data_IF_224870111690
#
_entry.id   IF_224870111690
#
_cell.length_a   1.000
_cell.length_b   1.000
_cell.length_c   1.000
_cell.angle_alpha   90.00
_cell.angle_beta   90.00
_cell.angle_gamma   90.00
#
_symmetry.space_group_name_H-M   'P 1'
#
loop_
_entity.id
_entity.type
_entity.pdbx_description
1 polymer ?
#
# COMPACT_ATOMS: atom_id res chain seq x y z
N UNK A 1 10.17 16.66 -11.27
CA UNK A 1 9.11 15.91 -10.67
C UNK A 1 7.78 16.22 -11.34
N UNK A 2 7.47 15.20 -10.36
CA UNK A 2 5.66 14.64 -10.88
C UNK A 2 5.48 14.77 -9.48
N UNK A 3 3.79 15.19 -9.24
CA UNK A 3 3.15 14.90 -8.29
C UNK A 3 1.97 14.62 -8.51
N UNK A 4 1.39 14.01 -7.44
CA UNK A 4 -0.55 13.31 -7.97
C UNK A 4 -0.62 13.26 -6.11
N UNK A 5 -2.37 13.64 -6.46
CA UNK A 5 -2.88 14.47 -5.29
C UNK A 5 -4.42 13.34 -5.60
N UNK A 6 -5.10 12.86 -4.99
CA UNK A 6 -6.08 12.18 -5.19
C UNK A 6 -7.21 12.34 -3.99
N UNK A 7 -8.41 12.49 -4.12
CA UNK A 7 -9.26 12.93 -3.16
C UNK A 7 -10.25 11.72 -3.93
N UNK A 8 -11.18 11.10 -3.09
CA UNK A 8 -11.64 9.83 -2.96
C UNK A 8 -13.18 10.38 -1.84
N UNK A 9 -14.14 10.51 -2.53
CA UNK A 9 -15.58 10.48 -1.22
C UNK A 9 -16.49 8.76 -1.80
N UNK A 10 -16.53 8.25 -1.12
CA UNK A 10 -17.42 6.90 -1.26
C UNK A 10 -18.20 6.79 0.02
N UNK A 11 -19.62 5.96 -0.29
CA UNK A 11 -20.58 5.44 0.20
C UNK A 11 -21.05 4.18 -0.19
N UNK A 12 -21.30 3.66 0.99
CA UNK A 12 -22.09 2.21 0.91
C UNK A 12 -23.47 2.23 1.77
N UNK A 13 -24.49 2.44 1.12
CA UNK A 13 -25.71 2.06 2.18
C UNK A 13 -25.83 1.38 3.15
N UNK A 14 -25.86 1.60 4.20
CA UNK A 14 -26.39 -0.23 5.64
C UNK A 14 -27.13 -0.90 4.43
N UNK A 15 -26.84 -2.42 4.96
CA UNK A 15 -27.22 -3.35 4.26
C UNK A 15 -27.54 -4.51 5.62
N UNK A 16 -27.92 -5.29 5.40
CA UNK A 16 -28.25 -6.44 6.46
C UNK A 16 -27.74 -8.02 5.58
N UNK A 17 -27.44 -8.05 6.28
CA UNK A 17 -25.83 -9.93 5.86
C UNK A 17 -26.13 -10.59 6.94
N UNK A 18 -26.27 -12.17 7.17
CA UNK A 18 -26.08 -13.25 8.03
C UNK A 18 -24.40 -13.80 8.24
N UNK A 19 -24.15 -12.92 9.61
CA UNK A 19 -22.50 -12.87 10.25
C UNK A 19 -22.34 -14.98 10.44
N UNK A 20 -23.25 -15.78 10.70
CA UNK A 20 -23.60 -17.12 11.10
C UNK A 20 -25.03 -17.73 10.78
N UNK A 21 -25.67 -18.88 10.71
CA UNK A 21 -26.63 -19.46 10.40
C UNK A 21 -27.24 -18.98 12.17
N UNK A 22 -28.47 -18.10 11.37
CA UNK A 22 -29.59 -17.01 12.00
C UNK A 22 -29.47 -15.72 12.88
N UNK A 23 -28.06 -15.66 12.82
CA UNK A 23 -27.45 -14.47 13.41
C UNK A 23 -27.25 -13.41 11.77
N UNK A 24 -28.68 -12.52 11.75
CA UNK A 24 -28.77 -11.12 11.42
C UNK A 24 -27.78 -10.41 11.75
N UNK A 25 -27.18 -9.57 11.11
CA UNK A 25 -26.41 -8.10 11.61
C UNK A 25 -26.19 -7.08 9.82
N UNK A 26 -25.85 -5.49 10.36
CA UNK A 26 -25.54 -5.19 9.31
C UNK A 26 -24.11 -4.27 8.82
N UNK A 27 -23.77 -3.83 7.91
CA UNK A 27 -22.65 -3.54 7.03
C UNK A 27 -23.16 -2.10 6.32
N UNK A 28 -22.43 -1.57 5.97
CA UNK A 28 -22.60 0.11 5.25
C UNK A 28 -22.75 1.12 6.13
N UNK A 29 -23.52 2.23 5.88
CA UNK A 29 -23.82 3.08 6.59
C UNK A 29 -22.73 3.83 6.72
N UNK A 30 -21.41 4.35 5.86
CA UNK A 30 -20.23 4.88 5.52
C UNK A 30 -19.06 4.51 4.26
N UNK A 31 -18.25 5.15 4.68
CA UNK A 31 -17.41 4.86 3.12
C UNK A 31 -17.06 3.74 2.82
N UNK A 32 -16.85 3.02 1.44
CA UNK A 32 -16.80 2.02 0.62
C UNK A 32 -15.67 1.48 1.47
N UNK A 33 -15.38 0.07 1.30
CA UNK A 33 -14.10 -0.76 1.73
C UNK A 33 -13.19 -0.46 0.71
N UNK A 34 -11.70 -0.61 1.04
CA UNK A 34 -10.36 -0.56 0.16
C UNK A 34 -10.71 0.98 -0.69
N UNK A 35 -11.12 1.74 -0.16
CA UNK A 35 -11.30 3.44 -0.32
C UNK A 35 -10.79 4.15 -0.16
N UNK A 36 -9.34 4.40 -0.13
CA UNK A 36 -8.76 5.30 1.16
C UNK A 36 -9.00 6.79 0.07
N UNK A 37 -9.62 7.89 1.40
CA UNK A 37 -10.16 8.97 0.88
C UNK A 37 -9.26 10.16 0.18
N UNK A 38 -7.89 9.70 1.01
CA UNK A 38 -6.68 10.93 0.08
C UNK A 38 -5.78 9.83 -0.11
N UNK A 39 -4.95 9.97 -1.16
CA UNK A 39 -3.91 9.37 -1.71
C UNK A 39 -2.72 10.31 -2.29
N UNK A 40 -1.53 10.21 -2.23
CA UNK A 40 -0.42 10.90 -3.08
C UNK A 40 0.45 10.38 -3.28
N UNK A 41 0.85 10.93 -4.19
CA UNK A 41 2.08 10.34 -4.65
C UNK A 41 3.09 11.97 -5.64
N UNK A 42 4.77 12.07 -4.84
CA UNK A 42 5.73 12.44 -5.12
C UNK A 42 6.67 11.67 -5.84
N UNK A 43 7.28 12.04 -7.14
CA UNK A 43 8.57 11.49 -7.56
C UNK A 43 9.58 12.64 -8.21
N UNK A 44 10.73 12.19 -7.96
CA UNK A 44 11.62 13.24 -7.87
C UNK A 44 12.61 12.39 -8.76
N UNK A 45 13.20 12.96 -9.77
CA UNK A 45 14.84 12.80 -10.56
C UNK A 45 15.63 13.28 -11.04
N UNK A 46 16.71 12.84 -10.81
CA UNK A 46 18.36 14.01 -10.85
C UNK A 46 18.65 12.82 -12.10
N UNK A 47 19.37 13.57 -12.91
CA UNK A 47 20.38 13.12 -13.62
C UNK A 47 21.07 14.70 -14.15
N UNK A 48 22.50 13.99 -14.56
CA UNK A 48 23.32 14.85 -15.06
C UNK A 48 24.46 14.09 -16.75
N UNK A 49 25.56 15.06 -16.65
CA UNK A 49 26.16 14.68 -18.68
C UNK A 49 26.91 13.73 -18.33
N UNK A 50 27.75 13.67 -16.93
CA UNK A 50 27.84 12.57 -16.37
C UNK A 50 27.62 11.02 -16.36
N UNK A 51 26.33 11.09 -16.43
CA UNK A 51 25.31 9.93 -16.34
C UNK A 51 24.78 9.37 -15.11
N UNK A 52 25.75 10.12 -14.21
CA UNK A 52 24.48 9.91 -12.80
C UNK A 52 23.17 9.89 -12.74
N UNK A 53 22.82 9.36 -12.00
CA UNK A 53 20.95 9.68 -12.44
C UNK A 53 20.72 9.29 -10.66
N UNK A 54 19.47 9.29 -10.07
CA UNK A 54 19.21 9.31 -8.70
C UNK A 54 17.52 10.04 -9.11
N UNK A 55 16.64 8.75 -8.39
CA UNK A 55 15.39 8.77 -8.04
C UNK A 55 14.79 8.57 -6.52
N UNK A 56 13.94 9.76 -6.17
CA UNK A 56 13.04 9.66 -4.80
C UNK A 56 11.73 9.63 -5.17
N UNK A 57 10.75 8.22 -4.67
CA UNK A 57 9.82 8.03 -5.38
C UNK A 57 8.86 7.83 -3.82
N UNK A 58 7.68 9.06 -2.97
CA UNK A 58 6.87 8.44 -2.16
C UNK A 58 5.47 8.24 -2.72
N UNK A 59 4.60 7.71 -1.97
CA UNK A 59 3.11 7.54 -1.85
C UNK A 59 2.90 7.28 -0.79
N UNK A 60 1.67 7.84 -1.23
CA UNK A 60 0.89 7.81 0.70
C UNK A 60 -0.71 7.74 0.27
N UNK A 61 -1.20 6.28 1.34
CA UNK A 61 -2.27 6.24 1.37
C UNK A 61 -3.37 6.62 3.10
N UNK A 62 -4.45 7.62 2.93
CA UNK A 62 -5.13 7.29 3.81
C UNK A 62 -5.46 6.14 4.13
N UNK A 63 -5.96 6.07 6.04
CA UNK A 63 -6.60 4.43 6.45
C UNK A 63 -7.60 4.50 5.38
N UNK A 64 -8.32 3.48 5.40
CA UNK A 64 -9.69 2.52 4.89
C UNK A 64 -10.18 1.25 5.66
N UNK A 65 -11.06 0.87 5.25
CA UNK A 65 -12.21 -0.19 5.61
C UNK A 65 -11.70 -1.10 4.85
N UNK A 66 -11.45 -2.88 5.44
CA UNK A 66 -11.32 -3.58 4.88
C UNK A 66 -12.08 -4.38 4.16
N UNK A 67 -13.44 -4.19 4.86
CA UNK A 67 -14.70 -4.72 4.47
C UNK A 67 -15.74 -3.93 4.51
N UNK A 68 -16.87 -4.15 3.83
CA UNK A 68 -17.66 -3.27 3.73
C UNK A 68 -19.06 -3.69 5.27
N UNK A 69 -19.21 -5.24 5.26
CA UNK A 69 -19.71 -5.84 6.71
C UNK A 69 -19.03 -5.16 7.87
N UNK A 70 -17.45 -5.02 7.95
CA UNK A 70 -16.86 -4.73 9.63
C UNK A 70 -16.27 -3.45 9.07
N UNK A 71 -15.59 -3.28 10.96
CA UNK A 71 -15.26 -1.59 10.70
C UNK A 71 -13.57 -1.64 10.72
N UNK A 72 -13.55 -2.78 10.80
CA UNK A 72 -11.47 -3.17 10.83
C UNK A 72 -10.86 -2.04 9.83
N UNK A 73 -9.96 -1.63 9.88
CA UNK A 73 -9.49 -0.41 9.49
C UNK A 73 -7.79 -0.93 9.04
N UNK A 74 -7.18 -0.47 7.78
CA UNK A 74 -5.72 -0.20 7.72
C UNK A 74 -5.35 1.62 8.19
N UNK A 75 -4.40 1.33 9.00
CA UNK A 75 -3.58 2.47 9.00
C UNK A 75 -3.58 3.19 7.56
N UNK A 76 -3.44 4.70 7.61
CA UNK A 76 -2.36 5.52 6.76
C UNK A 76 -1.41 5.05 7.22
N UNK A 77 -0.38 4.75 5.62
CA UNK A 77 1.11 4.49 5.29
C UNK A 77 1.52 5.30 4.44
N UNK A 78 2.75 5.70 4.46
CA UNK A 78 3.75 6.25 3.42
C UNK A 78 5.10 5.19 2.79
N UNK A 79 5.33 5.14 1.69
CA UNK A 79 5.85 3.96 1.62
C UNK A 79 7.23 5.15 0.66
N UNK A 80 8.14 4.87 0.83
CA UNK A 80 9.62 5.72 -0.15
C UNK A 80 10.48 4.58 -0.43
N UNK A 81 10.48 4.77 -2.16
CA UNK A 81 11.54 4.10 -2.25
C UNK A 81 12.33 4.74 -3.39
N UNK A 82 13.82 4.85 -3.47
CA UNK A 82 14.99 5.24 -3.43
C UNK A 82 15.80 4.46 -5.00
N UNK A 83 16.48 4.94 -5.69
CA UNK A 83 17.50 4.76 -6.52
C UNK A 83 18.83 5.70 -6.92
N UNK A 84 19.87 5.18 -7.01
CA UNK A 84 20.94 5.94 -7.63
C UNK A 84 21.65 5.03 -8.57
N UNK A 85 22.02 5.40 -9.47
CA UNK A 85 22.92 4.37 -10.75
C UNK A 85 23.54 5.78 -11.59
N UNK A 86 24.59 4.81 -12.08
CA UNK A 86 25.29 5.49 -13.22
C UNK A 86 25.52 4.55 -14.97
N UNK A 87 25.19 5.81 -15.61
CA UNK A 87 25.00 4.98 -17.30
C UNK A 87 26.40 5.36 -17.79
N UNK A 88 27.48 4.40 -18.11
CA UNK A 88 28.74 4.72 -18.92
C UNK A 88 28.65 3.44 -19.99
N UNK A 89 29.45 4.34 -21.23
CA UNK A 89 28.99 3.68 -22.73
C UNK A 89 27.85 3.02 -22.93
N UNK A 90 27.35 1.20 -23.12
CA UNK A 90 26.39 0.38 -23.16
C UNK A 90 26.29 0.24 -21.90
N UNK A 91 26.80 -0.24 -21.07
CA UNK A 91 25.96 -0.21 -19.40
C UNK A 91 25.36 0.69 -18.29
N UNK A 92 24.74 0.39 -17.91
CA UNK A 92 23.85 0.77 -16.59
C UNK A 92 24.32 -0.13 -15.31
N UNK A 93 24.99 0.71 -14.21
CA UNK A 93 24.73 0.30 -12.84
C UNK A 93 24.08 1.00 -11.97
N UNK A 94 22.88 0.06 -11.32
CA UNK A 94 21.68 0.91 -10.57
C UNK A 94 21.45 -0.13 -9.04
N UNK A 95 21.87 0.72 -7.77
CA UNK A 95 21.58 0.27 -6.68
C UNK A 95 20.43 1.09 -5.92
N UNK A 96 19.13 0.21 -5.89
CA UNK A 96 17.89 0.74 -5.51
C UNK A 96 17.13 -0.06 -3.81
N UNK A 97 16.56 0.91 -3.46
CA UNK A 97 15.42 0.05 -1.86
C UNK A 97 14.11 0.42 -2.56
N UNK A 98 13.54 -0.71 -2.19
CA UNK A 98 12.27 -0.62 -2.08
C UNK A 98 11.95 -0.56 -0.40
N UNK A 99 10.53 0.57 0.07
CA UNK A 99 10.56 0.56 1.30
C UNK A 99 11.22 1.41 1.54
N UNK A 100 12.14 2.15 1.88
CA UNK A 100 13.33 2.80 2.57
C UNK A 100 13.63 2.55 4.33
N UNK A 101 12.39 3.14 4.93
CA UNK A 101 12.20 3.17 5.88
C UNK A 101 11.32 1.94 6.84
N UNK A 102 11.27 1.04 5.85
CA UNK A 102 10.37 -0.59 6.58
C UNK A 102 9.61 -0.43 6.94
N UNK A 103 8.69 0.70 6.59
CA UNK A 103 7.17 0.75 6.98
C UNK A 103 6.33 -0.59 7.08
N UNK A 104 5.83 -0.87 8.04
CA UNK A 104 5.15 -2.05 7.91
C UNK A 104 3.55 -1.96 8.55
N UNK A 105 3.40 -2.34 6.86
CA UNK A 105 1.75 -1.54 6.67
C UNK A 105 1.42 -2.65 5.63
N UNK A 106 -0.78 -2.43 6.18
CA UNK A 106 -1.41 -4.09 5.59
C UNK A 106 -1.76 -3.60 4.38
N UNK A 107 -1.63 -4.56 3.40
CA UNK A 107 -2.91 -4.80 2.02
C UNK A 107 -3.86 -5.39 2.08
N UNK A 108 -4.12 -5.73 3.38
CA UNK A 108 -5.58 -7.01 3.37
C UNK A 108 -6.04 -6.93 4.59
N UNK A 109 -7.45 -7.14 5.07
CA UNK A 109 -7.65 -7.49 6.46
C UNK A 109 -8.42 -8.56 6.14
N UNK A 110 -9.46 -9.11 7.37
CA UNK A 110 -10.50 -10.00 7.82
C UNK A 110 -10.66 -10.17 9.14
N UNK A 111 -11.65 -9.93 9.42
CA UNK A 111 -12.32 -10.18 10.46
C UNK A 111 -12.82 -11.30 10.75
N UNK A 112 -12.95 -12.35 11.48
CA UNK A 112 -13.61 -13.21 11.44
C UNK A 112 -13.03 -14.25 12.77
N UNK A 113 -13.53 -15.50 12.99
CA UNK A 113 -13.19 -16.49 14.26
C UNK A 113 -12.54 -17.67 13.59
N UNK A 114 -11.31 -18.23 13.52
CA UNK A 114 -10.71 -19.51 12.85
C UNK A 114 -10.14 -20.68 13.40
N UNK A 115 -9.98 -20.33 14.69
CA UNK A 115 -8.88 -20.96 15.32
C UNK A 115 -10.17 -21.69 16.58
N UNK A 116 -10.21 -22.94 16.02
CA UNK A 116 -11.17 -23.81 17.68
C UNK A 116 -10.15 -23.76 18.41
N UNK A 117 -11.21 -24.58 19.69
CA UNK A 117 -12.51 -24.56 19.79
C UNK A 117 -13.72 -23.36 19.84
N UNK A 118 -13.34 -22.32 20.33
CA UNK A 118 -14.07 -21.32 20.59
C UNK A 118 -14.20 -20.18 19.37
N UNK A 119 -13.39 -20.76 18.60
CA UNK A 119 -13.46 -19.32 17.40
C UNK A 119 -13.66 -18.43 17.55
N UNK A 120 -12.88 -17.68 18.43
CA UNK A 120 -12.86 -16.05 18.31
C UNK A 120 -12.82 -14.80 17.51
N UNK A 121 -13.50 -13.87 16.94
CA UNK A 121 -13.40 -13.49 16.49
C UNK A 121 -11.92 -12.22 16.37
N UNK A 122 -11.24 -12.63 15.00
CA UNK A 122 -10.05 -11.49 15.33
C UNK A 122 -9.68 -11.09 14.08
N UNK A 123 -9.06 -9.97 13.49
CA UNK A 123 -8.64 -9.19 12.62
C UNK A 123 -7.07 -9.85 12.24
N UNK A 124 -7.22 -10.71 11.17
CA UNK A 124 -6.37 -11.56 10.32
C UNK A 124 -5.79 -10.29 9.12
N UNK A 125 -4.43 -9.67 9.18
CA UNK A 125 -3.81 -9.01 8.55
C UNK A 125 -2.77 -9.81 7.26
N UNK A 126 -3.21 -9.35 6.22
CA UNK A 126 -1.46 -9.28 5.41
C UNK A 126 -1.15 -8.58 5.09
N UNK A 127 0.20 -8.64 5.22
CA UNK A 127 1.30 -7.26 4.79
C UNK A 127 2.07 -6.87 3.84
N UNK A 128 2.30 -6.08 3.61
CA UNK A 128 3.16 -5.50 2.22
C UNK A 128 4.41 -5.92 2.45
N UNK A 129 5.32 -5.84 1.36
CA UNK A 129 6.80 -6.53 1.20
C UNK A 129 7.26 -5.34 2.43
N UNK A 130 8.07 -6.45 3.15
CA UNK A 130 9.21 -5.34 4.42
C UNK A 130 9.92 -4.26 3.16
N UNK A 131 10.79 -3.84 4.09
CA UNK A 131 12.59 -3.57 3.17
C UNK A 131 12.82 -4.13 2.40
N UNK A 132 13.09 -3.77 1.19
CA UNK A 132 14.15 -4.70 -0.05
C UNK A 132 15.39 -3.82 -0.63
N UNK A 133 15.95 -3.86 -0.65
CA UNK A 133 17.58 -3.40 -1.49
C UNK A 133 18.28 -4.29 -2.25
N UNK A 134 18.62 -3.61 -3.67
CA UNK A 134 18.86 -4.41 -4.47
C UNK A 134 19.86 -4.17 -5.36
N UNK A 135 20.63 -4.30 -6.72
CA UNK A 135 21.49 -3.90 -7.33
C UNK A 135 20.76 -4.99 -9.08
N UNK A 136 21.21 -3.28 -9.46
CA UNK A 136 20.76 -4.35 -11.15
C UNK A 136 21.73 -3.36 -11.97
N UNK A 137 22.60 -4.12 -13.09
CA UNK A 137 23.24 -4.10 -13.86
C UNK A 137 22.91 -4.56 -15.61
N UNK A 138 22.57 -3.12 -16.24
CA UNK A 138 22.09 -3.08 -17.93
C UNK A 138 22.72 -2.89 -18.97
N UNK A 139 22.74 -3.51 -19.99
CA UNK A 139 23.73 -3.61 -20.91
C UNK A 139 22.87 -3.83 -22.11
N UNK A 140 23.25 -2.38 -22.86
CA UNK A 140 22.25 -2.33 -24.33
C UNK A 140 23.31 -2.85 -25.85
N UNK A 141 22.75 -3.74 -25.98
CA UNK A 141 23.37 -4.27 -27.54
C UNK A 141 23.66 -3.49 -28.48
#
# INVERSE_FOLDING_TARGET
MDASLGYLKTWVEKFIYFASEGMETSGGDREAAMSPVITGSLRLNYSNDSGIFGSVRTSYKSGYFYSDSHNEKAEPYTLTNLALGKSFGKTTAKIWIRNAFDERFTTRGFYFGLIPPNYPDQLWKSYGDPRQIGVSMDYKF
#
